data_IF_048592371736
#
_entry.id   IF_048592371736
#
_cell.length_a   1.000
_cell.length_b   1.000
_cell.length_c   1.000
_cell.angle_alpha   90.00
_cell.angle_beta   90.00
_cell.angle_gamma   90.00
#
_symmetry.space_group_name_H-M   'P 1'
#
loop_
_entity.id
_entity.type
_entity.pdbx_description
1 polymer ?
#
# COMPACT_ATOMS: atom_id res chain seq x y z
N UNK A 1 10.19 70.60 -17.15
CA UNK A 1 10.21 69.10 -17.44
C UNK A 1 10.42 68.34 -16.17
N UNK A 2 9.13 67.37 -15.77
CA UNK A 2 9.39 67.41 -14.48
C UNK A 2 8.42 65.97 -13.97
N UNK A 3 7.52 65.30 -14.89
CA UNK A 3 6.26 64.55 -14.69
C UNK A 3 6.27 63.60 -15.16
N UNK A 4 7.26 62.99 -15.34
CA UNK A 4 7.56 61.17 -16.45
C UNK A 4 8.37 60.04 -15.45
N UNK A 5 8.45 60.87 -14.31
CA UNK A 5 9.43 59.63 -13.76
C UNK A 5 8.40 58.74 -12.82
N UNK A 6 7.11 59.16 -12.20
CA UNK A 6 6.17 58.59 -11.32
C UNK A 6 5.69 57.41 -12.20
N UNK A 7 5.37 57.48 -13.21
CA UNK A 7 4.51 56.95 -14.02
C UNK A 7 5.48 55.24 -14.61
N UNK A 8 6.73 55.31 -14.61
CA UNK A 8 7.69 54.24 -14.76
C UNK A 8 7.97 53.47 -13.45
N UNK A 9 7.64 54.38 -12.30
CA UNK A 9 7.78 53.47 -11.08
C UNK A 9 6.74 52.46 -11.05
N UNK A 10 5.23 53.39 -10.77
CA UNK A 10 3.87 52.48 -10.90
C UNK A 10 3.72 51.30 -11.95
N UNK A 11 4.72 50.92 -12.73
CA UNK A 11 4.84 50.23 -13.75
C UNK A 11 5.39 48.74 -13.03
N UNK A 12 6.52 49.28 -13.08
CA UNK A 12 7.30 48.57 -12.32
C UNK A 12 7.07 47.72 -11.33
N UNK A 13 6.44 48.34 -9.92
CA UNK A 13 5.71 47.70 -8.95
C UNK A 13 4.65 46.89 -9.52
N UNK A 14 3.90 47.05 -10.43
CA UNK A 14 2.56 46.35 -10.54
C UNK A 14 2.86 44.94 -11.76
N UNK A 15 4.25 45.15 -12.06
CA UNK A 15 5.05 43.99 -12.96
C UNK A 15 5.62 43.33 -12.03
N UNK A 16 6.38 43.61 -10.71
CA UNK A 16 6.64 42.90 -9.01
C UNK A 16 5.90 41.85 -8.95
N UNK A 17 4.38 43.23 -8.49
CA UNK A 17 3.17 42.20 -7.74
C UNK A 17 2.58 41.05 -8.94
N UNK A 18 2.62 41.28 -10.04
CA UNK A 18 2.25 40.26 -10.81
C UNK A 18 2.83 39.18 -10.82
N UNK A 19 4.10 39.06 -11.14
CA UNK A 19 5.30 38.21 -11.21
C UNK A 19 5.32 37.26 -9.53
N UNK A 20 5.07 38.18 -8.60
CA UNK A 20 4.84 37.78 -7.27
C UNK A 20 3.66 36.63 -7.26
N UNK A 21 2.17 36.87 -7.94
CA UNK A 21 1.27 37.01 -7.83
C UNK A 21 1.43 34.77 -8.61
N UNK A 22 1.72 35.04 -9.80
CA UNK A 22 2.02 33.99 -10.57
C UNK A 22 3.22 33.33 -10.03
N UNK A 23 3.86 33.26 -8.88
CA UNK A 23 4.92 32.59 -8.58
C UNK A 23 4.39 31.95 -7.39
N UNK A 24 3.42 32.59 -6.52
CA UNK A 24 2.57 32.03 -5.34
C UNK A 24 1.71 31.37 -5.95
N UNK A 25 1.15 32.02 -7.15
CA UNK A 25 0.39 30.80 -7.78
C UNK A 25 0.88 29.19 -8.09
N UNK A 26 1.97 29.39 -8.88
CA UNK A 26 2.76 28.22 -9.51
C UNK A 26 3.40 27.14 -8.03
N UNK A 27 3.40 27.93 -7.19
CA UNK A 27 4.21 27.69 -5.96
C UNK A 27 2.89 26.82 -5.28
N UNK A 28 1.87 27.85 -5.16
CA UNK A 28 0.48 27.17 -4.63
C UNK A 28 -0.41 25.43 -5.69
N UNK A 29 0.18 26.03 -7.07
CA UNK A 29 -0.32 25.03 -7.79
C UNK A 29 0.81 23.89 -7.44
N UNK A 30 1.88 24.08 -7.15
CA UNK A 30 2.91 22.73 -6.67
C UNK A 30 2.07 22.05 -5.35
N UNK A 31 2.35 23.25 -4.26
CA UNK A 31 1.93 22.36 -3.22
C UNK A 31 0.04 22.27 -3.21
N UNK A 32 -0.50 22.55 -3.94
CA UNK A 32 -2.09 22.35 -3.74
C UNK A 32 -2.23 21.52 -5.20
N UNK A 33 -1.37 20.91 -5.87
CA UNK A 33 -1.43 20.21 -7.04
C UNK A 33 -2.20 18.83 -6.25
N UNK A 34 -2.03 18.62 -5.07
CA UNK A 34 -2.85 17.54 -5.00
C UNK A 34 -4.44 17.68 -4.51
N UNK A 35 -4.76 19.11 -4.65
CA UNK A 35 -6.27 19.54 -4.26
C UNK A 35 -6.74 19.97 -6.11
N UNK A 36 -6.03 20.36 -6.56
CA UNK A 36 -5.85 20.79 -8.08
C UNK A 36 -6.45 19.87 -9.14
N UNK A 37 -6.15 19.02 -8.79
CA UNK A 37 -6.18 17.53 -9.78
C UNK A 37 -7.42 17.13 -8.90
N UNK A 38 -8.56 17.18 -8.34
CA UNK A 38 -10.03 17.01 -7.99
C UNK A 38 -11.14 17.73 -8.82
N UNK A 39 -10.59 18.65 -9.95
CA UNK A 39 -11.15 19.17 -10.84
C UNK A 39 -11.42 18.42 -12.39
N UNK A 40 -9.88 18.14 -12.43
CA UNK A 40 -9.64 17.56 -14.02
C UNK A 40 -9.66 15.74 -13.96
N UNK A 41 -9.85 15.57 -12.93
CA UNK A 41 -9.64 13.96 -12.77
C UNK A 41 -11.05 13.19 -12.16
N UNK A 42 -11.85 11.92 -12.34
CA UNK A 42 -13.11 11.90 -11.99
C UNK A 42 -12.68 11.60 -10.79
N UNK A 43 -13.52 11.40 -9.46
CA UNK A 43 -13.27 11.25 -7.55
C UNK A 43 -12.43 9.54 -7.41
N UNK A 44 -12.92 8.90 -8.49
CA UNK A 44 -12.20 7.51 -8.75
C UNK A 44 -11.00 7.80 -8.81
N UNK A 45 -10.26 8.28 -9.56
CA UNK A 45 -8.84 8.57 -10.08
C UNK A 45 -8.04 9.23 -8.77
N UNK A 46 -8.92 10.16 -8.29
CA UNK A 46 -8.47 10.70 -7.48
C UNK A 46 -8.34 10.45 -5.74
N UNK A 47 -9.49 9.72 -5.59
CA UNK A 47 -9.30 8.67 -4.31
C UNK A 47 -7.87 7.61 -4.47
N UNK A 48 -7.58 7.33 -5.72
CA UNK A 48 -6.26 6.37 -5.77
C UNK A 48 -5.26 6.96 -5.64
N UNK A 49 -5.26 8.82 -6.40
CA UNK A 49 -3.85 9.45 -6.38
C UNK A 49 -3.64 10.13 -5.09
N UNK A 50 -4.96 10.74 -4.16
CA UNK A 50 -4.67 11.35 -3.16
C UNK A 50 -4.08 10.22 -1.51
N UNK A 51 -3.75 8.80 -1.67
CA UNK A 51 -3.80 7.66 -1.23
C UNK A 51 -2.12 7.55 -0.86
N UNK A 52 -1.70 7.87 -1.72
CA UNK A 52 0.04 7.95 -2.21
C UNK A 52 0.39 8.75 -2.02
N UNK A 53 0.39 9.86 -1.15
CA UNK A 53 1.18 11.15 -0.92
C UNK A 53 1.61 11.66 0.29
N UNK A 54 2.78 10.95 0.75
CA UNK A 54 3.86 11.47 1.28
C UNK A 54 5.10 10.65 1.66
N UNK A 55 6.61 10.38 1.04
CA UNK A 55 7.90 10.10 0.89
C UNK A 55 8.78 10.97 1.48
N UNK A 56 9.17 10.77 2.11
CA UNK A 56 10.38 11.10 2.71
C UNK A 56 11.59 10.22 2.70
N UNK A 57 12.30 10.21 1.79
CA UNK A 57 13.72 9.32 1.73
C UNK A 57 14.23 9.29 2.91
N UNK A 58 14.59 8.58 4.41
CA UNK A 58 15.54 8.50 5.13
C UNK A 58 16.14 7.30 5.02
N UNK A 59 17.56 6.79 4.34
CA UNK A 59 17.98 6.32 3.91
C UNK A 59 19.55 6.08 5.35
N UNK A 60 19.08 5.37 6.07
CA UNK A 60 19.85 5.14 7.48
C UNK A 60 20.30 3.97 7.49
N UNK A 61 21.70 3.45 7.13
CA UNK A 61 22.15 2.29 6.53
C UNK A 61 22.62 1.54 8.20
N UNK A 62 22.03 0.71 7.85
CA UNK A 62 22.40 -0.30 9.56
C UNK A 62 23.09 -0.95 9.25
N UNK A 63 24.39 -1.19 9.61
CA UNK A 63 25.56 -2.13 9.94
C UNK A 63 24.86 -3.05 10.74
N UNK A 64 24.87 -4.36 10.10
CA UNK A 64 25.25 -5.69 10.94
C UNK A 64 24.10 -6.88 11.11
N UNK A 65 23.27 -7.62 9.60
CA UNK A 65 22.70 -8.41 9.90
C UNK A 65 23.15 -9.66 9.27
N UNK A 66 23.66 -10.86 9.43
CA UNK A 66 24.02 -11.85 8.38
C UNK A 66 23.16 -11.81 7.00
N UNK A 67 23.67 -11.83 6.19
CA UNK A 67 23.84 -12.01 4.57
C UNK A 67 23.59 -13.25 4.57
N UNK A 68 22.38 -14.22 4.69
CA UNK A 68 21.92 -15.75 4.38
C UNK A 68 22.35 -15.36 2.74
N UNK A 69 23.16 -15.95 1.94
CA UNK A 69 23.02 -16.03 0.57
C UNK A 69 22.70 -17.43 0.30
N UNK A 70 21.23 -17.09 0.06
CA UNK A 70 20.44 -18.36 -0.15
C UNK A 70 21.14 -18.25 -1.88
N UNK A 71 21.69 -19.33 -2.15
CA UNK A 71 22.00 -19.50 -3.31
C UNK A 71 20.70 -19.71 -4.30
N UNK A 72 20.05 -18.47 -4.92
CA UNK A 72 18.90 -18.27 -5.98
C UNK A 72 19.59 -18.81 -7.33
N UNK A 73 19.06 -20.45 -7.33
CA UNK A 73 19.57 -21.01 -8.41
C UNK A 73 18.60 -20.41 -9.59
N UNK A 74 19.75 -19.74 -10.26
CA UNK A 74 19.16 -18.82 -11.29
C UNK A 74 18.72 -19.81 -12.23
N UNK A 75 17.14 -19.86 -12.67
CA UNK A 75 17.24 -21.00 -13.76
C UNK A 75 17.17 -20.14 -14.93
N UNK A 76 18.64 -19.99 -15.43
CA UNK A 76 18.65 -19.13 -16.12
C UNK A 76 18.22 -19.59 -17.81
N UNK A 77 17.76 -21.05 -17.82
CA UNK A 77 17.60 -21.57 -19.45
C UNK A 77 15.65 -21.32 -19.38
N UNK A 78 15.05 -20.93 -18.93
CA UNK A 78 13.87 -20.39 -18.90
C UNK A 78 13.97 -18.96 -20.00
N UNK A 79 14.57 -19.08 -21.26
CA UNK A 79 14.17 -18.18 -22.76
C UNK A 79 13.04 -17.49 -22.32
N UNK A 80 13.14 -16.02 -23.06
CA UNK A 80 12.33 -15.06 -22.82
C UNK A 80 10.72 -15.07 -22.83
N UNK A 81 10.21 -16.15 -23.29
CA UNK A 81 8.93 -16.90 -22.95
C UNK A 81 8.26 -17.55 -21.37
N UNK A 82 9.50 -16.97 -20.73
CA UNK A 82 8.85 -17.83 -19.17
C UNK A 82 7.82 -17.78 -19.14
N UNK A 83 6.83 -18.64 -18.39
CA UNK A 83 7.26 -20.15 -18.64
C UNK A 83 6.78 -21.13 -18.81
N UNK A 84 6.26 -22.11 -19.90
CA UNK A 84 5.20 -23.31 -20.10
C UNK A 84 4.20 -23.66 -19.07
N UNK A 85 4.72 -23.55 -17.90
CA UNK A 85 4.56 -24.64 -16.84
C UNK A 85 3.40 -24.03 -15.31
N UNK A 86 3.48 -21.98 -15.92
CA UNK A 86 2.13 -21.12 -15.38
C UNK A 86 0.95 -21.40 -15.44
N UNK A 87 0.60 -22.09 -16.79
CA UNK A 87 -0.57 -21.61 -17.59
C UNK A 87 -0.95 -19.97 -18.17
N UNK A 88 -1.98 -20.09 -18.70
CA UNK A 88 -2.09 -18.54 -19.03
C UNK A 88 -2.20 -16.86 -17.78
N UNK A 89 -2.27 -16.41 -18.57
CA UNK A 89 -1.77 -14.84 -18.15
C UNK A 89 -2.98 -14.21 -17.98
N UNK A 90 -3.42 -14.52 -16.42
CA UNK A 90 -4.46 -13.93 -16.44
C UNK A 90 -4.70 -12.07 -16.14
N UNK A 91 -3.57 -11.30 -15.35
CA UNK A 91 -3.45 -10.34 -15.30
C UNK A 91 -2.11 -9.28 -14.75
N UNK A 92 -1.78 -8.36 -15.41
CA UNK A 92 -0.68 -7.75 -15.16
C UNK A 92 -0.51 -6.43 -14.79
N UNK A 93 0.50 -6.23 -13.30
CA UNK A 93 0.34 -4.86 -12.66
C UNK A 93 1.62 -4.53 -13.02
N UNK A 94 1.57 -3.07 -12.74
CA UNK A 94 2.98 -2.54 -13.12
C UNK A 94 3.21 -1.14 -12.09
N UNK A 95 4.00 -0.71 -12.12
CA UNK A 95 4.67 -0.20 -10.88
C UNK A 95 3.43 1.41 -11.46
N UNK A 96 2.87 2.33 -10.65
CA UNK A 96 2.19 3.26 -10.81
C UNK A 96 3.12 5.27 -11.30
N UNK A 97 4.00 4.66 -10.75
CA UNK A 97 5.61 5.53 -10.90
C UNK A 97 5.52 5.91 -12.58
N UNK A 98 5.12 5.31 -13.47
CA UNK A 98 5.48 5.08 -14.90
C UNK A 98 4.65 6.50 -15.18
N UNK A 99 3.19 5.95 -14.59
CA UNK A 99 2.26 6.91 -15.13
C UNK A 99 2.34 8.33 -14.72
N UNK A 100 2.53 8.32 -13.37
CA UNK A 100 3.29 9.61 -12.67
C UNK A 100 4.13 10.44 -13.35
N UNK A 101 5.33 9.64 -13.44
CA UNK A 101 6.25 10.28 -14.14
C UNK A 101 6.18 11.02 -15.48
N UNK A 102 4.95 10.42 -16.19
CA UNK A 102 4.69 10.75 -17.85
C UNK A 102 3.73 11.86 -17.66
N UNK A 103 2.86 11.87 -16.54
CA UNK A 103 2.06 13.27 -16.51
C UNK A 103 2.63 14.15 -15.96
N UNK A 104 3.55 14.35 -15.16
CA UNK A 104 4.29 15.33 -14.74
C UNK A 104 5.00 15.72 -15.77
N UNK A 105 5.87 15.23 -16.81
CA UNK A 105 6.73 15.63 -17.27
C UNK A 105 5.90 16.37 -18.52
N UNK A 106 4.43 16.24 -19.46
CA UNK A 106 3.52 16.63 -19.70
C UNK A 106 2.94 17.86 -19.45
N UNK A 107 2.93 17.86 -17.69
CA UNK A 107 2.40 18.89 -17.00
C UNK A 107 3.33 20.20 -17.40
N UNK A 108 5.14 19.87 -16.78
CA UNK A 108 5.68 20.79 -17.27
C UNK A 108 6.25 21.40 -18.46
N UNK A 109 5.61 20.25 -19.46
CA UNK A 109 5.76 21.07 -20.74
C UNK A 109 4.98 21.85 -21.19
N UNK A 110 3.77 22.12 -20.73
CA UNK A 110 2.40 22.94 -21.12
C UNK A 110 2.65 24.11 -20.24
N UNK A 111 3.06 23.76 -19.03
CA UNK A 111 3.30 25.29 -17.94
C UNK A 111 4.86 25.92 -18.48
N UNK A 112 6.10 25.76 -18.78
CA UNK A 112 6.46 25.93 -19.55
C UNK A 112 6.20 26.86 -20.91
N UNK A 113 5.50 26.65 -21.50
CA UNK A 113 5.17 27.09 -23.15
C UNK A 113 4.10 28.08 -22.42
N UNK A 114 3.27 27.97 -21.02
CA UNK A 114 2.79 29.10 -21.15
C UNK A 114 3.46 30.24 -20.49
N UNK A 115 4.31 30.07 -20.10
CA UNK A 115 5.51 30.60 -19.46
C UNK A 115 6.05 31.83 -20.37
N UNK A 116 6.49 30.90 -21.32
CA UNK A 116 7.30 31.78 -22.59
C UNK A 116 6.14 32.99 -23.29
N UNK A 117 5.03 31.75 -23.77
CA UNK A 117 4.07 32.79 -24.47
C UNK A 117 3.91 34.05 -23.40
N UNK A 118 3.61 34.05 -22.09
CA UNK A 118 3.13 35.49 -20.99
C UNK A 118 4.71 36.12 -21.38
N UNK A 119 5.92 35.61 -21.03
CA UNK A 119 6.90 36.94 -21.39
C UNK A 119 7.35 37.43 -22.63
N UNK A 120 6.57 36.68 -23.93
CA UNK A 120 6.35 37.16 -25.54
C UNK A 120 5.48 38.74 -25.43
N UNK A 121 4.04 38.26 -24.63
CA UNK A 121 3.61 39.29 -24.28
C UNK A 121 3.90 40.28 -23.88
N UNK A 122 4.52 40.05 -22.68
CA UNK A 122 5.30 41.40 -22.27
C UNK A 122 6.34 42.37 -23.02
N UNK A 123 6.44 42.10 -24.13
CA UNK A 123 7.48 42.80 -25.08
C UNK A 123 9.01 42.52 -24.60
N UNK A 124 9.37 41.97 -23.54
CA UNK A 124 10.64 42.12 -23.07
C UNK A 124 11.63 41.01 -23.98
N UNK A 125 12.16 41.77 -25.55
CA UNK A 125 12.58 40.61 -26.12
C UNK A 125 14.22 40.17 -25.71
N UNK A 126 14.75 41.10 -24.61
CA UNK A 126 16.14 40.53 -24.96
C UNK A 126 16.20 39.34 -23.10
N UNK A 127 15.11 39.22 -22.45
CA UNK A 127 15.25 38.50 -21.62
C UNK A 127 14.21 37.48 -21.80
N UNK A 128 13.51 37.60 -23.18
CA UNK A 128 13.01 36.13 -23.92
C UNK A 128 14.04 34.87 -24.31
N UNK A 129 15.10 35.76 -24.72
CA UNK A 129 16.14 34.66 -25.43
C UNK A 129 16.58 33.99 -24.29
N UNK A 130 17.28 34.85 -23.28
CA UNK A 130 17.72 34.23 -22.12
C UNK A 130 16.93 33.22 -20.89
N UNK A 131 15.91 33.57 -20.63
CA UNK A 131 15.02 32.54 -20.31
C UNK A 131 14.44 31.60 -20.77
N UNK A 132 14.56 31.30 -22.39
CA UNK A 132 13.84 30.72 -22.94
C UNK A 132 15.02 29.73 -22.82
N UNK A 133 16.21 29.81 -22.78
CA UNK A 133 17.56 29.01 -22.90
C UNK A 133 17.89 28.50 -21.16
N UNK A 134 17.35 28.89 -20.34
CA UNK A 134 17.50 28.68 -19.24
C UNK A 134 16.56 27.49 -18.66
N UNK A 135 15.24 27.96 -18.78
CA UNK A 135 14.25 27.30 -18.79
C UNK A 135 14.73 25.72 -19.93
N UNK A 136 15.01 25.85 -20.88
CA UNK A 136 15.45 24.76 -21.72
C UNK A 136 16.46 23.72 -21.21
N UNK A 137 17.12 24.24 -20.49
CA UNK A 137 18.40 23.59 -19.74
C UNK A 137 17.75 22.62 -18.67
N UNK A 138 16.78 23.41 -17.80
CA UNK A 138 15.83 22.46 -16.59
C UNK A 138 15.33 21.74 -17.30
N UNK A 139 14.59 21.76 -18.09
CA UNK A 139 13.58 20.98 -18.67
C UNK A 139 14.20 19.91 -19.14
N UNK A 140 15.10 19.70 -19.71
CA UNK A 140 16.44 19.07 -20.39
C UNK A 140 16.42 18.13 -18.98
N UNK A 141 16.83 18.94 -18.01
CA UNK A 141 17.44 18.29 -16.29
C UNK A 141 16.19 17.44 -16.44
N UNK A 142 15.04 18.02 -16.25
CA UNK A 142 14.04 17.55 -15.11
C UNK A 142 13.22 15.98 -16.37
N UNK A 143 13.25 16.59 -17.85
CA UNK A 143 13.47 14.92 -18.64
C UNK A 143 14.30 14.23 -18.24
N UNK A 144 15.70 14.53 -18.25
CA UNK A 144 16.69 13.81 -17.92
C UNK A 144 16.43 12.53 -16.95
N UNK A 145 16.04 13.17 -15.54
CA UNK A 145 15.98 12.68 -14.46
C UNK A 145 14.69 11.87 -14.71
N UNK A 146 13.43 12.14 -15.29
CA UNK A 146 11.95 11.72 -15.62
C UNK A 146 12.13 10.31 -16.48
N UNK A 147 13.38 10.56 -17.24
CA UNK A 147 13.66 9.21 -17.94
C UNK A 147 14.37 8.33 -17.69
N UNK A 148 15.57 8.39 -16.98
CA UNK A 148 16.09 7.87 -16.09
C UNK A 148 15.07 7.09 -14.53
N UNK A 149 14.46 7.53 -14.25
CA UNK A 149 13.22 6.84 -12.97
C UNK A 149 12.01 6.32 -13.82
N UNK A 150 11.80 6.70 -15.79
CA UNK A 150 11.06 5.77 -16.34
C UNK A 150 12.35 4.45 -16.71
N UNK A 151 12.85 4.45 -17.23
CA UNK A 151 14.14 3.17 -17.46
C UNK A 151 14.39 2.28 -16.44
N UNK A 152 14.35 3.28 -14.83
CA UNK A 152 14.63 2.34 -14.05
C UNK A 152 13.33 1.46 -13.28
N UNK A 153 12.20 1.81 -12.98
CA UNK A 153 10.97 1.49 -13.04
C UNK A 153 10.04 0.43 -14.11
N UNK A 154 10.61 0.31 -15.49
CA UNK A 154 9.59 -0.18 -16.50
C UNK A 154 9.85 -1.20 -16.49
N UNK A 155 10.49 -2.05 -16.03
CA UNK A 155 10.72 -3.50 -16.09
C UNK A 155 10.30 -4.15 -14.70
N UNK A 156 9.48 -3.35 -13.66
CA UNK A 156 8.96 -4.02 -12.54
C UNK A 156 7.69 -4.21 -12.74
N UNK A 157 7.09 -5.40 -12.61
CA UNK A 157 5.72 -5.87 -12.32
C UNK A 157 5.47 -7.02 -12.33
N UNK A 158 3.99 -7.39 -12.07
CA UNK A 158 3.59 -8.87 -10.71
C UNK A 158 2.75 -9.10 -12.18
N UNK A 159 2.97 -10.66 -12.45
CA UNK A 159 2.30 -10.86 -13.53
C UNK A 159 1.74 -12.43 -12.83
N UNK A 160 0.26 -12.42 -13.20
CA UNK A 160 -0.74 -13.27 -12.37
C UNK A 160 -1.01 -13.92 -13.68
N UNK A 161 -0.87 -15.26 -13.39
CA UNK A 161 -0.85 -16.58 -14.55
C UNK A 161 -2.03 -17.55 -13.55
N UNK A 162 -2.33 -18.62 -14.16
CA UNK A 162 -3.48 -19.54 -13.99
C UNK A 162 -2.91 -19.99 -12.73
N UNK A 163 -1.74 -20.53 -12.75
CA UNK A 163 -0.65 -21.89 -11.91
C UNK A 163 0.08 -20.79 -10.94
N UNK A 164 0.62 -19.74 -11.01
CA UNK A 164 1.60 -19.15 -9.89
C UNK A 164 1.58 -17.38 -10.31
N UNK A 165 1.82 -16.83 -10.01
CA UNK A 165 2.65 -15.28 -10.67
C UNK A 165 4.11 -14.98 -10.59
N UNK A 166 4.21 -14.26 -11.86
CA UNK A 166 5.80 -13.72 -11.76
C UNK A 166 5.98 -11.64 -11.13
N UNK A 167 6.93 -11.98 -10.57
CA UNK A 167 7.39 -10.85 -9.94
C UNK A 167 8.35 -11.00 -10.92
N UNK A 168 8.81 -9.62 -11.80
CA UNK A 168 9.92 -9.09 -12.01
C UNK A 168 10.47 -7.77 -11.74
N UNK A 169 11.19 -7.74 -11.20
CA UNK A 169 12.43 -6.51 -10.74
C UNK A 169 13.44 -6.49 -11.19
N UNK A 170 14.45 -5.82 -10.66
CA UNK A 170 16.16 -5.05 -11.16
C UNK A 170 16.95 -6.01 -10.93
N UNK A 171 16.55 -7.32 -10.36
CA UNK A 171 17.74 -8.37 -9.94
C UNK A 171 17.13 -9.08 -10.60
N UNK A 172 16.31 -9.67 -11.24
CA UNK A 172 15.65 -10.87 -12.02
C UNK A 172 14.01 -10.88 -11.81
N UNK A 173 14.16 -11.70 -12.35
CA UNK A 173 12.37 -12.37 -12.12
C UNK A 173 12.27 -13.67 -11.10
N UNK A 174 11.29 -13.75 -9.94
CA UNK A 174 10.99 -14.51 -9.18
C UNK A 174 9.61 -15.40 -9.27
N UNK A 175 9.77 -16.24 -9.52
CA UNK A 175 8.46 -17.29 -10.04
C UNK A 175 7.73 -18.14 -8.59
N UNK A 176 6.44 -17.67 -8.25
CA UNK A 176 6.02 -18.31 -7.30
C UNK A 176 4.31 -19.56 -7.78
N UNK A 177 4.82 -20.45 -7.58
CA UNK A 177 3.40 -21.29 -8.15
C UNK A 177 2.35 -21.10 -6.70
N UNK A 178 1.25 -21.12 -7.21
CA UNK A 178 -0.22 -21.53 -6.11
C UNK A 178 0.17 -22.26 -5.15
N UNK A 179 0.37 -23.89 -5.95
CA UNK A 179 0.78 -24.78 -4.84
C UNK A 179 2.12 -24.57 -3.97
N UNK A 180 2.95 -23.74 -4.51
CA UNK A 180 4.67 -23.49 -3.60
C UNK A 180 3.54 -22.54 -2.51
N UNK A 181 2.81 -21.73 -2.56
CA UNK A 181 2.64 -20.62 -1.31
C UNK A 181 2.18 -21.27 -0.24
N UNK A 182 3.61 -20.95 0.95
CA UNK A 182 2.41 -21.30 2.41
C UNK A 182 2.09 -20.35 2.55
N UNK A 183 2.27 -18.65 2.94
CA UNK A 183 1.73 -18.00 3.56
C UNK A 183 1.70 -16.67 2.86
N UNK A 184 0.75 -16.26 2.97
CA UNK A 184 0.29 -14.30 2.53
C UNK A 184 0.00 -13.77 3.68
N UNK A 185 0.75 -12.53 4.04
CA UNK A 185 0.99 -11.31 4.51
C UNK A 185 0.53 -10.20 4.13
N UNK A 186 -0.51 -10.00 5.03
CA UNK A 186 -0.62 -8.37 4.62
C UNK A 186 -0.31 -7.70 6.03
N UNK A 187 1.08 -7.00 5.66
CA UNK A 187 1.61 -6.25 6.58
C UNK A 187 1.61 -4.67 6.27
N UNK A 188 0.64 -3.95 7.61
CA UNK A 188 0.46 -2.84 8.03
C UNK A 188 1.59 -1.96 9.00
N UNK A 189 2.55 -1.45 8.27
CA UNK A 189 3.89 -0.72 9.02
C UNK A 189 3.19 0.77 9.29
N UNK A 190 3.32 0.96 10.31
CA UNK A 190 2.99 1.90 11.43
C UNK A 190 4.13 2.94 11.01
N UNK A 191 4.03 3.77 10.27
CA UNK A 191 5.37 4.72 10.37
C UNK A 191 5.13 5.94 11.25
N UNK A 192 5.73 5.25 12.61
CA UNK A 192 5.50 6.84 13.64
C UNK A 192 6.50 7.79 13.35
N UNK A 193 5.36 9.02 13.37
CA UNK A 193 6.63 10.24 13.27
C UNK A 193 7.48 10.52 14.07
N UNK A 194 8.32 10.59 13.44
CA UNK A 194 10.02 10.83 14.21
C UNK A 194 10.33 9.67 15.67
N UNK A 195 11.06 9.29 15.75
CA UNK A 195 11.71 8.61 16.94
C UNK A 195 12.44 9.56 18.09
N UNK A 196 12.38 11.04 17.88
CA UNK A 196 12.05 11.84 19.47
C UNK A 196 10.51 11.95 19.90
N UNK A 197 9.61 11.51 18.95
CA UNK A 197 8.25 10.95 19.81
C UNK A 197 8.09 9.60 20.21
N UNK A 198 8.70 9.19 21.01
CA UNK A 198 8.96 8.20 22.36
C UNK A 198 7.50 8.33 22.59
N UNK A 199 6.72 7.55 21.38
CA UNK A 199 5.18 6.97 21.37
C UNK A 199 5.82 5.85 22.54
N UNK A 200 5.61 6.03 23.86
CA UNK A 200 5.40 4.64 24.78
C UNK A 200 4.86 3.57 24.30
N UNK A 201 5.66 2.82 23.60
CA UNK A 201 4.93 1.43 22.54
C UNK A 201 4.41 0.75 24.01
N UNK A 202 4.90 0.54 25.40
CA UNK A 202 4.38 0.42 26.20
C UNK A 202 2.74 0.96 26.50
N UNK A 203 2.65 2.11 26.55
CA UNK A 203 1.35 2.85 26.64
C UNK A 203 -0.05 2.27 25.25
N UNK A 204 0.91 2.27 23.70
CA UNK A 204 -0.65 1.36 23.11
C UNK A 204 -0.33 -0.10 22.98
N UNK A 205 0.39 -0.59 23.65
CA UNK A 205 0.52 -2.40 23.50
C UNK A 205 0.03 -2.73 24.78
N UNK A 206 0.04 -1.98 26.19
CA UNK A 206 -0.57 -2.43 27.19
C UNK A 206 -1.69 -2.10 27.36
N UNK A 207 -2.61 -1.64 26.43
CA UNK A 207 -4.26 -1.68 26.60
C UNK A 207 -4.76 -2.80 25.92
N UNK A 208 -3.93 -3.72 25.44
CA UNK A 208 -4.59 -5.03 24.81
C UNK A 208 -3.35 -6.24 25.62
N UNK A 209 -3.32 -6.98 26.65
CA UNK A 209 -3.05 -8.14 27.11
C UNK A 209 -1.79 -8.16 27.14
N UNK A 210 -1.43 -8.18 29.11
CA UNK A 210 -0.80 -9.62 29.67
C UNK A 210 -1.49 -8.83 30.96
N UNK A 211 -2.48 -10.09 31.92
CA UNK A 211 -1.95 -10.95 33.11
C UNK A 211 -3.61 -11.60 33.63
N UNK A 212 -3.39 -12.15 33.61
CA UNK A 212 -5.01 -13.34 33.63
C UNK A 212 -5.53 -13.46 35.37
N UNK A 213 -5.16 -12.68 36.21
CA UNK A 213 -5.65 -12.52 37.91
C UNK A 213 -6.54 -11.45 38.19
N UNK A 214 -7.03 -10.95 37.41
CA UNK A 214 -8.27 -9.43 37.82
C UNK A 214 -9.69 -9.91 37.94
N UNK A 215 -9.46 -10.10 39.02
CA UNK A 215 -10.72 -10.94 39.87
C UNK A 215 -11.36 -9.36 40.43
N UNK A 216 -11.51 -8.40 39.30
CA UNK A 216 -12.99 -7.20 40.02
C UNK A 216 -13.01 -6.75 38.90
N UNK A 217 -14.12 -7.21 38.01
CA UNK A 217 -14.58 -5.90 36.66
C UNK A 217 -15.58 -5.05 36.93
N UNK A 218 -14.93 -4.22 37.74
CA UNK A 218 -15.95 -2.98 38.38
C UNK A 218 -15.30 -1.58 37.96
N UNK A 219 -14.09 -1.61 36.88
CA UNK A 219 -13.12 -0.61 36.99
C UNK A 219 -12.88 -0.68 35.32
N UNK A 220 -13.47 -0.80 34.17
CA UNK A 220 -13.10 -0.51 33.32
C UNK A 220 -14.19 -0.14 32.34
N UNK A 221 -14.75 1.08 32.35
CA UNK A 221 -15.70 1.27 31.22
C UNK A 221 -15.13 2.33 29.69
N UNK A 222 -14.61 1.48 29.00
CA UNK A 222 -14.17 1.96 28.13
C UNK A 222 -12.77 3.21 27.76
N UNK A 223 -12.16 2.74 26.76
CA UNK A 223 -10.72 3.78 26.66
C UNK A 223 -10.74 3.83 25.19
N UNK A 224 -10.92 5.18 24.50
CA UNK A 224 -10.64 6.20 24.08
C UNK A 224 -10.25 5.54 22.76
N UNK A 225 -10.95 6.44 21.94
CA UNK A 225 -10.26 6.75 20.40
C UNK A 225 -10.04 8.20 20.61
N UNK A 226 -8.45 8.12 20.93
CA UNK A 226 -7.86 9.46 20.74
C UNK A 226 -7.88 10.34 19.13
N UNK A 227 -9.24 10.86 19.08
CA UNK A 227 -8.84 11.10 17.73
C UNK A 227 -7.64 11.99 17.68
N UNK A 228 -6.88 11.28 16.70
CA UNK A 228 -4.93 11.35 16.50
C UNK A 228 -5.59 12.59 15.67
N UNK A 229 -5.00 13.68 16.10
CA UNK A 229 -4.87 15.03 15.71
C UNK A 229 -4.33 14.71 14.56
N UNK A 230 -4.76 15.05 13.22
CA UNK A 230 -5.43 15.02 12.18
C UNK A 230 -3.04 15.60 11.31
N UNK A 231 -2.61 14.41 11.98
CA UNK A 231 -0.84 14.43 11.58
C UNK A 231 -1.49 12.60 10.97
N UNK A 232 -1.21 12.78 9.93
CA UNK A 232 -1.60 11.41 9.09
C UNK A 232 -0.13 10.39 9.10
N UNK A 233 -0.70 9.75 10.08
CA UNK A 233 0.16 8.61 9.99
C UNK A 233 -0.23 7.52 9.03
N UNK A 234 0.90 7.53 8.07
CA UNK A 234 1.06 7.23 6.98
C UNK A 234 0.84 5.53 7.19
N UNK A 235 0.01 4.88 7.46
CA UNK A 235 0.15 3.33 7.30
C UNK A 235 0.53 2.66 5.90
N UNK A 236 1.90 1.98 5.93
CA UNK A 236 2.36 1.55 4.73
C UNK A 236 1.98 0.17 4.72
N UNK A 237 0.92 -0.34 3.73
CA UNK A 237 0.34 -1.48 3.70
C UNK A 237 1.72 -2.22 2.48
N UNK A 238 1.55 -3.43 2.79
CA UNK A 238 3.02 -4.25 2.07
C UNK A 238 2.28 -5.86 1.79
N UNK A 239 2.36 -6.64 1.18
CA UNK A 239 1.60 -7.96 0.86
C UNK A 239 3.08 -8.65 0.64
N UNK A 240 3.04 -9.24 1.53
CA UNK A 240 4.20 -10.44 1.93
C UNK A 240 4.02 -12.25 1.31
N UNK A 241 4.11 -12.49 -0.10
CA UNK A 241 3.80 -14.24 0.21
C UNK A 241 5.47 -14.54 -0.07
N UNK A 242 4.85 -15.57 0.71
CA UNK A 242 5.66 -16.81 1.08
C UNK A 242 5.88 -18.05 0.57
N UNK A 243 6.47 -18.56 -0.21
CA UNK A 243 6.64 -20.55 -0.53
C UNK A 243 7.38 -20.94 0.48
N UNK A 244 6.97 -22.53 0.99
CA UNK A 244 7.41 -23.16 1.74
C UNK A 244 8.74 -23.48 1.27
N UNK A 245 9.37 -23.37 0.13
CA UNK A 245 10.65 -23.00 -0.14
C UNK A 245 11.74 -21.75 0.43
N UNK A 246 11.27 -21.07 1.48
CA UNK A 246 11.29 -19.82 1.94
C UNK A 246 11.72 -18.61 0.89
N UNK A 247 11.53 -18.68 -0.53
CA UNK A 247 11.10 -17.55 -1.09
C UNK A 247 9.84 -16.51 -0.57
N UNK A 248 10.19 -15.52 -1.10
CA UNK A 248 9.61 -14.36 -0.26
C UNK A 248 9.29 -13.06 -1.41
N UNK A 249 8.04 -12.78 -1.66
CA UNK A 249 8.12 -11.85 -2.23
C UNK A 249 7.48 -10.80 -1.90
N UNK A 250 7.94 -9.65 -1.90
CA UNK A 250 7.16 -8.25 -1.30
C UNK A 250 6.92 -7.18 -2.44
N UNK A 251 5.37 -7.36 -2.11
CA UNK A 251 4.73 -6.68 -3.12
C UNK A 251 4.19 -5.27 -2.47
N UNK A 252 4.93 -4.39 -2.30
CA UNK A 252 4.29 -2.85 -1.78
C UNK A 252 3.30 -1.83 -2.47
N UNK A 253 2.50 -0.92 -1.72
CA UNK A 253 1.59 -0.45 -2.39
C UNK A 253 1.63 0.22 -3.08
N UNK A 254 2.63 0.68 -4.03
CA UNK A 254 3.23 1.01 -5.17
C UNK A 254 2.52 1.22 -6.54
N UNK A 255 2.13 -0.39 -6.78
CA UNK A 255 1.38 -0.92 -7.56
C UNK A 255 0.28 -0.28 -8.24
N UNK A 256 0.22 -0.45 -9.62
CA UNK A 256 -1.12 0.20 -9.97
C UNK A 256 -2.25 -1.02 -9.59
N UNK A 257 -3.17 -0.37 -9.01
CA UNK A 257 -4.53 -0.75 -8.82
C UNK A 257 -3.94 -1.95 -7.81
N UNK A 258 -3.05 -1.70 -6.68
CA UNK A 258 -2.33 -2.63 -6.17
C UNK A 258 -3.77 -3.67 -5.14
N UNK A 259 -4.76 -2.80 -4.36
CA UNK A 259 -5.66 -3.56 -3.91
C UNK A 259 -6.20 -4.61 -4.95
N UNK A 260 -6.41 -4.37 -6.38
CA UNK A 260 -7.56 -5.34 -7.09
C UNK A 260 -5.97 -6.78 -7.30
N UNK A 261 -4.60 -6.63 -7.11
CA UNK A 261 -3.79 -7.19 -7.47
C UNK A 261 -3.78 -7.83 -6.30
N UNK A 262 -3.80 -7.52 -4.72
CA UNK A 262 -3.71 -8.27 -3.32
C UNK A 262 -5.25 -9.47 -3.72
N UNK A 263 -6.25 -8.71 -3.56
CA UNK A 263 -7.59 -9.37 -4.32
C UNK A 263 -7.35 -10.75 -5.19
N UNK A 264 -6.69 -10.36 -6.00
CA UNK A 264 -6.76 -11.15 -7.27
C UNK A 264 -5.70 -12.65 -6.87
N UNK A 265 -4.24 -12.49 -5.92
CA UNK A 265 -3.57 -13.09 -5.26
C UNK A 265 -4.49 -13.99 -4.15
N UNK A 266 -5.06 -13.62 -3.21
CA UNK A 266 -5.59 -13.84 -2.18
C UNK A 266 -6.96 -14.95 -2.93
N UNK A 267 -7.40 -14.58 -3.86
CA UNK A 267 -8.76 -15.52 -4.62
C UNK A 267 -7.73 -16.66 -5.22
N UNK A 268 -6.87 -16.53 -6.17
CA UNK A 268 -6.10 -17.85 -6.76
C UNK A 268 -5.37 -18.43 -5.40
N UNK A 269 -4.87 -17.94 -4.53
CA UNK A 269 -3.84 -18.49 -3.16
C UNK A 269 -5.27 -19.41 -2.87
N UNK A 270 -6.24 -18.75 -2.38
CA UNK A 270 -7.57 -19.58 -1.52
C UNK A 270 -8.00 -20.54 -2.35
N UNK A 271 -8.25 -20.41 -3.53
CA UNK A 271 -8.81 -21.73 -4.57
C UNK A 271 -7.70 -22.93 -4.51
N UNK A 272 -6.54 -22.65 -4.53
CA UNK A 272 -5.60 -23.92 -4.15
C UNK A 272 -5.42 -24.16 -2.85
N UNK A 273 -5.05 -23.63 -2.18
CA UNK A 273 -5.71 -23.83 -0.81
C UNK A 273 -6.49 -24.39 0.08
N UNK A 274 -7.65 -24.38 -0.73
CA UNK A 274 -8.69 -24.11 0.09
C UNK A 274 -9.21 -26.15 -0.01
N UNK A 275 -9.34 -26.35 -1.05
CA UNK A 275 -9.24 -28.22 -1.13
C UNK A 275 -8.45 -28.53 -0.13
N UNK A 276 -6.97 -28.81 0.27
CA UNK A 276 -6.63 -29.03 1.13
C UNK A 276 -6.75 -28.80 2.99
N UNK A 277 -6.90 -27.82 2.84
CA UNK A 277 -7.88 -27.15 3.91
C UNK A 277 -8.97 -27.42 5.09
N UNK A 278 -10.01 -27.65 3.93
CA UNK A 278 -10.88 -28.54 3.98
C UNK A 278 -10.94 -30.00 4.16
N UNK A 279 -10.05 -30.72 3.38
CA UNK A 279 -9.46 -32.18 3.81
C UNK A 279 -8.74 -31.99 4.77
N UNK A 280 -7.83 -31.36 5.48
CA UNK A 280 -7.29 -31.33 6.75
C UNK A 280 -8.42 -31.29 7.91
N UNK A 281 -9.26 -30.63 8.02
CA UNK A 281 -10.43 -29.78 8.93
C UNK A 281 -11.46 -31.60 8.81
N UNK A 282 -11.59 -32.13 7.46
CA UNK A 282 -12.57 -33.25 7.71
C UNK A 282 -11.83 -34.42 8.26
N UNK A 283 -10.54 -34.18 8.29
CA UNK A 283 -9.50 -35.22 9.28
C UNK A 283 -9.69 -35.25 10.86
N UNK A 284 -10.04 -34.14 10.92
CA UNK A 284 -10.16 -33.92 12.37
C UNK A 284 -8.86 -33.07 12.72
N UNK A 285 -7.66 -32.99 11.46
CA UNK A 285 -6.56 -32.05 11.51
C UNK A 285 -6.79 -30.12 11.38
N UNK A 286 -6.34 -30.07 12.53
CA UNK A 286 -6.39 -28.13 12.94
C UNK A 286 -5.92 -27.54 11.86
N UNK A 287 -6.54 -26.61 11.36
CA UNK A 287 -5.43 -25.92 10.48
C UNK A 287 -5.06 -24.14 10.61
N UNK A 288 -3.56 -24.22 11.11
CA UNK A 288 -3.13 -22.87 11.75
C UNK A 288 -3.18 -21.27 10.64
N UNK A 289 -3.45 -20.62 11.61
CA UNK A 289 -3.46 -19.10 10.45
C UNK A 289 -2.75 -18.38 12.01
N UNK A 290 -1.53 -18.53 11.85
CA UNK A 290 -0.63 -17.62 12.96
C UNK A 290 -1.34 -18.37 14.63
N UNK A 291 -1.35 -16.94 14.67
CA UNK A 291 -2.47 -17.15 16.67
C UNK A 291 -3.50 -17.83 16.66
N UNK A 292 -4.01 -18.02 15.78
CA UNK A 292 -5.30 -19.11 15.40
C UNK A 292 -5.07 -20.10 15.17
N UNK A 293 -5.68 -21.53 15.54
CA UNK A 293 -6.36 -22.67 14.89
C UNK A 293 -7.55 -22.97 14.69
N UNK A 294 -7.85 -23.23 13.80
CA UNK A 294 -8.91 -23.98 13.20
C UNK A 294 -9.41 -25.52 13.46
N UNK A 295 -9.77 -25.53 13.85
CA UNK A 295 -10.40 -26.96 14.46
C UNK A 295 -12.01 -27.70 13.99
N UNK A 296 -12.40 -28.52 14.01
CA UNK A 296 -13.68 -29.15 14.53
C UNK A 296 -14.29 -29.13 15.19
N UNK A 297 -13.82 -28.39 16.43
CA UNK A 297 -14.51 -27.98 17.50
C UNK A 297 -15.09 -26.56 17.96
N UNK A 298 -14.21 -25.80 17.30
CA UNK A 298 -13.99 -24.48 17.22
C UNK A 298 -13.03 -23.74 16.48
N UNK A 299 -12.83 -22.00 17.43
CA UNK A 299 -11.66 -21.35 16.84
C UNK A 299 -10.57 -21.30 18.06
N UNK A 300 -9.87 -21.68 18.15
CA UNK A 300 -8.54 -21.63 18.83
C UNK A 300 -7.79 -20.11 18.82
N UNK A 301 -7.33 -19.42 20.34
CA UNK A 301 -6.57 -18.39 19.88
C UNK A 301 -5.95 -18.41 21.44
N UNK A 302 -4.62 -18.93 21.24
CA UNK A 302 -3.69 -19.37 22.08
C UNK A 302 -4.55 -20.91 22.84
N UNK A 303 -4.67 -20.62 24.05
CA UNK A 303 -5.33 -22.11 24.94
C UNK A 303 -6.94 -21.71 24.52
N UNK A 304 -7.72 -20.74 24.52
CA UNK A 304 -8.80 -20.22 24.35
C UNK A 304 -9.86 -21.03 23.15
N UNK A 305 -10.59 -21.62 23.85
CA UNK A 305 -11.44 -21.93 22.40
C UNK A 305 -13.15 -21.39 22.14
N UNK A 306 -13.46 -20.90 21.05
CA UNK A 306 -14.51 -20.57 20.64
C UNK A 306 -15.11 -21.54 20.14
N UNK A 307 -16.09 -22.28 20.54
CA UNK A 307 -16.75 -23.36 20.03
C UNK A 307 -17.72 -22.83 19.08
N UNK A 308 -18.33 -23.94 17.67
CA UNK A 308 -18.67 -23.26 16.38
C UNK A 308 -20.18 -22.71 17.27
N UNK A 309 -21.16 -23.40 17.87
CA UNK A 309 -21.91 -22.93 18.26
C UNK A 309 -22.23 -21.41 18.87
N UNK A 310 -20.97 -20.84 19.52
CA UNK A 310 -20.84 -19.53 20.05
C UNK A 310 -20.45 -18.62 18.84
N UNK A 311 -19.41 -19.17 18.09
CA UNK A 311 -19.18 -18.05 16.99
C UNK A 311 -20.07 -17.76 16.25
N UNK A 312 -19.96 -16.06 16.34
CA UNK A 312 -20.63 -15.32 16.21
C UNK A 312 -20.27 -14.97 14.39
N UNK A 313 -19.48 -13.96 14.41
CA UNK A 313 -18.86 -13.53 12.58
C UNK A 313 -16.82 -13.16 12.92
N UNK A 314 -16.46 -13.29 12.02
CA UNK A 314 -15.54 -12.39 11.75
C UNK A 314 -15.33 -11.42 10.81
N UNK A 315 -15.05 -10.40 11.21
CA UNK A 315 -15.07 -8.96 10.84
C UNK A 315 -13.43 -8.53 10.33
N UNK A 316 -13.02 -8.08 9.22
CA UNK A 316 -12.00 -7.46 8.98
C UNK A 316 -11.85 -5.96 8.49
N UNK A 317 -11.50 -5.46 9.05
CA UNK A 317 -10.88 -4.02 9.37
C UNK A 317 -10.05 -3.57 8.34
N UNK A 318 -9.94 -3.09 7.24
CA UNK A 318 -8.81 -3.24 6.36
C UNK A 318 -8.18 -1.64 6.71
N UNK A 319 -9.35 -0.70 7.32
CA UNK A 319 -8.57 0.86 7.87
C UNK A 319 -7.61 0.59 8.72
N UNK A 320 -8.23 -0.66 9.45
CA UNK A 320 -6.87 -0.46 11.03
C UNK A 320 -6.09 -1.53 11.01
N UNK A 321 -6.12 -2.73 10.02
CA UNK A 321 -5.60 -3.66 9.79
C UNK A 321 -6.25 -4.64 10.99
N UNK A 322 -7.27 -4.73 11.31
CA UNK A 322 -7.53 -5.31 12.73
C UNK A 322 -8.94 -6.44 12.50
N UNK A 323 -8.57 -7.34 12.93
CA UNK A 323 -9.46 -8.70 12.75
C UNK A 323 -10.06 -8.93 14.16
N UNK A 324 -11.82 -8.73 14.18
CA UNK A 324 -12.60 -9.17 14.92
C UNK A 324 -13.18 -10.29 14.95
N UNK A 325 -13.01 -11.17 15.80
CA UNK A 325 -14.01 -12.01 16.19
C UNK A 325 -14.82 -12.19 17.06
N UNK A 326 -16.73 -11.82 17.02
CA UNK A 326 -17.37 -11.99 17.92
C UNK A 326 -18.29 -13.55 18.28
N UNK A 327 -19.03 -13.46 19.26
CA UNK A 327 -19.70 -14.23 19.89
C UNK A 327 -21.33 -13.72 19.51
N UNK A 328 -22.47 -14.88 18.93
CA UNK A 328 -23.21 -14.83 19.10
C UNK A 328 -23.79 -14.23 20.61
N UNK A 329 -24.25 -13.23 20.38
CA UNK A 329 -25.51 -12.56 21.55
C UNK A 329 -24.69 -11.77 22.44
N UNK A 330 -23.49 -11.39 22.08
CA UNK A 330 -22.41 -10.39 22.98
C UNK A 330 -21.58 -9.51 22.15
N UNK A 331 -22.32 -7.97 22.73
CA UNK A 331 -21.53 -7.12 21.92
C UNK A 331 -20.00 -6.68 22.14
N UNK A 332 -19.83 -7.07 23.03
CA UNK A 332 -18.19 -7.37 23.10
C UNK A 332 -16.98 -8.54 21.97
N UNK A 333 -16.00 -8.71 21.19
CA UNK A 333 -15.76 -9.37 20.32
C UNK A 333 -14.70 -10.32 21.38
N UNK A 334 -14.69 -11.71 21.24
CA UNK A 334 -13.85 -12.93 21.32
C UNK A 334 -12.41 -12.19 21.48
N UNK A 335 -11.88 -11.85 20.14
CA UNK A 335 -10.60 -11.55 19.91
C UNK A 335 -10.81 -10.66 18.47
N UNK A 336 -9.54 -9.40 19.20
CA UNK A 336 -8.72 -8.72 18.39
C UNK A 336 -7.54 -8.97 17.81
N UNK A 337 -7.38 -9.25 16.66
CA UNK A 337 -6.04 -9.57 15.97
C UNK A 337 -5.39 -8.27 15.11
N UNK A 338 -3.95 -8.21 14.89
CA UNK A 338 -3.36 -8.01 13.69
C UNK A 338 -3.66 -8.60 12.66
N UNK A 339 -4.11 -7.88 11.60
CA UNK A 339 -4.10 -8.95 10.10
C UNK A 339 -2.75 -8.86 9.83
N UNK A 340 -1.81 -8.35 10.68
CA UNK A 340 -0.56 -8.72 10.29
C UNK A 340 -0.22 -10.01 10.80
N UNK A 341 -1.01 -10.21 11.67
CA UNK A 341 -0.67 -11.48 12.52
C UNK A 341 -0.67 -12.78 12.15
N UNK A 342 -1.92 -12.49 11.49
CA UNK A 342 -2.69 -13.84 10.96
C UNK A 342 -2.66 -14.02 9.12
N UNK A 343 -1.72 -15.29 8.70
CA UNK A 343 -1.89 -15.09 7.41
C UNK A 343 -3.05 -15.45 6.91
N UNK A 344 -2.99 -15.79 5.37
CA UNK A 344 -3.86 -16.41 4.43
C UNK A 344 -5.25 -16.16 5.32
N UNK A 345 -5.50 -14.80 5.40
CA UNK A 345 -7.05 -14.58 5.83
C UNK A 345 -8.07 -14.71 5.19
N UNK A 346 -7.95 -14.37 3.45
CA UNK A 346 -8.97 -15.00 2.76
C UNK A 346 -9.35 -16.40 2.92
N UNK A 347 -8.57 -17.23 3.09
CA UNK A 347 -8.45 -18.62 3.21
C UNK A 347 -9.44 -18.71 4.81
N UNK A 348 -8.91 -18.06 5.69
CA UNK A 348 -9.79 -18.31 6.99
C UNK A 348 -11.56 -17.79 6.89
N UNK A 349 -11.30 -16.65 6.15
CA UNK A 349 -12.90 -16.07 6.03
C UNK A 349 -13.47 -16.98 4.92
N UNK A 350 -12.92 -18.09 4.09
CA UNK A 350 -13.83 -19.29 3.10
C UNK A 350 -14.26 -20.20 4.05
N UNK A 351 -13.18 -20.88 4.83
CA UNK A 351 -13.30 -21.75 5.53
C UNK A 351 -14.66 -21.69 6.51
N UNK A 352 -14.24 -20.64 7.21
CA UNK A 352 -15.33 -20.22 8.43
C UNK A 352 -16.91 -19.65 7.44
N UNK A 353 -17.09 -19.47 6.17
CA UNK A 353 -18.38 -19.79 5.73
C UNK A 353 -18.94 -21.04 5.70
N UNK A 354 -17.70 -22.11 5.01
CA UNK A 354 -18.60 -23.59 5.29
C UNK A 354 -18.96 -24.45 6.50
N UNK A 355 -17.98 -24.22 7.71
CA UNK A 355 -18.04 -24.35 8.74
C UNK A 355 -19.89 -23.92 9.32
N UNK A 356 -19.47 -22.52 9.43
CA UNK A 356 -21.01 -21.85 9.58
C UNK A 356 -22.35 -22.34 8.73
N UNK A 357 -21.92 -22.68 7.45
CA UNK A 357 -22.82 -23.27 6.52
C UNK A 357 -23.50 -24.60 7.28
N UNK A 358 -22.25 -25.56 7.94
CA UNK A 358 -22.63 -26.89 8.80
C UNK A 358 -22.98 -26.71 9.41
N UNK A 359 -22.75 -25.90 10.60
CA UNK A 359 -23.54 -26.40 11.76
C UNK A 359 -24.63 -25.23 11.89
N UNK A 360 -25.09 -24.08 10.84
CA UNK A 360 -26.90 -23.45 11.13
C UNK A 360 -27.77 -24.96 10.32
N UNK A 361 -26.84 -26.06 9.68
CA UNK A 361 -28.08 -26.97 9.08
C UNK A 361 -28.18 -27.88 10.53
N UNK A 362 -27.66 -28.36 11.47
CA UNK A 362 -27.55 -28.84 12.51
C UNK A 362 -29.27 -28.72 13.53
N UNK A 363 -29.94 -28.75 13.55
CA UNK A 363 -30.90 -28.13 15.03
C UNK A 363 -30.22 -29.23 16.15
N UNK A 364 -30.38 -27.62 17.21
CA UNK A 364 -30.02 -28.05 18.53
C UNK A 364 -31.19 -29.15 18.85
N UNK A 365 -30.27 -30.53 19.11
CA UNK A 365 -31.03 -31.34 19.63
C UNK A 365 -31.14 -31.71 21.38
#
# INVERSE_FOLDING_TARGET
>A
MGRNRGFLLLRRISVCIYIFMVLEGIFGIFVAGGKFARFLLPDSILNDVNRCYDIRYNSKRDSKGCVFMVQQSRYSDAGQNGGPYLGALRATYRHVMLLKTMLTLIICVIALGLILEAVRLLKIHMLTVGMAGFFGVILLIVFGFCLALFLRYRHEAVRVYEQGLVATNREGWVALRWDEIEYIWHKVDLQTPDPDFEIDTNRLAYIAYDNPHATSWSNLDYVTHTEATKGSSILKHSYVVRSYRGVSLNIPQHYLRWSKLCDTIDHEATRYQYSLAQTLLQQGRPVSFGPLLLSQDGIYYGQDLLPWQLFGALSVDERWGLITITVKGYARPWAWLLVARVPNIALLQGLLVIVQQKFARRPLR
#
